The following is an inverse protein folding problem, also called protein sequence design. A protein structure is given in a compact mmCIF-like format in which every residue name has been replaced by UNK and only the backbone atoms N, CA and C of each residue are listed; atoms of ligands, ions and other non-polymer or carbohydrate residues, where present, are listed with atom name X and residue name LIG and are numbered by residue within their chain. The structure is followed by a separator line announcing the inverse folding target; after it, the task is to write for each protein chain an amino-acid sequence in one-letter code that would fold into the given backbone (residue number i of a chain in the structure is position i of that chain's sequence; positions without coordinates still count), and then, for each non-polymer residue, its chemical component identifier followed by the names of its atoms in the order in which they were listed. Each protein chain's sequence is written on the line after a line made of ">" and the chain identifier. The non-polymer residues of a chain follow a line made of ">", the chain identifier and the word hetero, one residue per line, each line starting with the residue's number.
data_IF_666885627712
#
_entry.id   IF_666885627712
#
_cell.length_a   1.000
_cell.length_b   1.000
_cell.length_c   1.000
_cell.angle_alpha   90.00
_cell.angle_beta   90.00
_cell.angle_gamma   90.00
#
_symmetry.space_group_name_H-M   'P 1'
#
loop_
_entity.id
_entity.type
_entity.pdbx_description
1 polymer ?
#
# COMPACT_ATOMS: atom_id res chain seq x y z
N UNK A 1 -25.74 -3.03 -12.52
CA UNK A 1 -24.91 -3.14 -11.10
C UNK A 1 -23.76 -3.16 -12.11
N UNK A 2 -23.52 -1.79 -12.29
CA UNK A 2 -21.69 -1.56 -12.81
C UNK A 2 -20.88 -2.26 -12.02
N UNK A 3 -20.43 -3.66 -11.89
CA UNK A 3 -19.13 -3.92 -11.17
C UNK A 3 -17.54 -3.74 -11.66
N UNK A 4 -17.14 -2.94 -10.47
CA UNK A 4 -15.78 -2.17 -11.31
C UNK A 4 -14.80 -3.22 -10.48
N UNK A 5 -13.80 -3.72 -11.43
CA UNK A 5 -12.25 -4.05 -10.67
C UNK A 5 -11.92 -3.41 -9.64
N UNK A 6 -11.58 -3.89 -8.05
CA UNK A 6 -10.81 -3.34 -7.60
C UNK A 6 -10.07 -3.03 -7.89
N UNK A 7 -9.04 -4.04 -8.82
CA UNK A 7 -7.82 -3.93 -9.09
C UNK A 7 -7.55 -2.61 -9.66
N UNK A 8 -8.01 -2.42 -10.83
CA UNK A 8 -7.93 -1.25 -11.83
C UNK A 8 -8.06 -0.14 -10.80
N UNK A 9 -8.81 -0.15 -10.18
CA UNK A 9 -9.16 1.36 -9.00
C UNK A 9 -8.14 1.42 -8.37
N UNK A 10 -7.41 0.35 -7.53
CA UNK A 10 -6.51 0.63 -7.22
C UNK A 10 -4.72 1.24 -7.66
N UNK A 11 -4.74 0.21 -8.84
CA UNK A 11 -3.86 0.45 -9.78
C UNK A 11 -3.70 2.26 -10.37
N UNK A 12 -4.65 3.28 -10.60
CA UNK A 12 -4.97 4.08 -10.62
C UNK A 12 -4.38 5.12 -9.66
N UNK A 13 -4.85 4.66 -8.28
CA UNK A 13 -4.20 5.09 -7.37
C UNK A 13 -2.83 5.37 -7.02
N UNK A 14 -1.79 3.60 -7.28
CA UNK A 14 -0.46 3.67 -6.95
C UNK A 14 0.36 4.84 -8.38
N UNK A 15 -0.31 4.14 -9.44
CA UNK A 15 0.07 5.19 -10.76
C UNK A 15 0.02 6.23 -10.24
N UNK A 16 -0.65 7.42 -9.67
CA UNK A 16 -0.48 8.41 -9.06
C UNK A 16 0.27 8.43 -8.11
N UNK A 17 0.60 7.87 -7.17
CA UNK A 17 1.91 7.87 -6.23
C UNK A 17 3.29 7.67 -6.68
N UNK A 18 3.05 6.93 -8.26
CA UNK A 18 4.70 6.94 -8.71
C UNK A 18 5.15 8.04 -9.79
N UNK A 19 3.64 8.98 -9.97
CA UNK A 19 4.06 10.20 -10.65
C UNK A 19 4.73 11.13 -9.25
N UNK A 20 4.45 11.32 -8.16
CA UNK A 20 4.71 12.15 -6.93
C UNK A 20 5.74 11.15 -6.16
N UNK A 21 5.92 10.44 -6.29
CA UNK A 21 6.88 9.52 -5.73
C UNK A 21 7.65 8.08 -6.05
N UNK A 22 8.75 8.29 -6.88
CA UNK A 22 8.67 6.57 -7.83
C UNK A 22 9.22 5.51 -6.36
N UNK A 23 10.43 6.54 -6.07
CA UNK A 23 10.90 5.27 -5.16
C UNK A 23 9.84 4.86 -3.85
N UNK A 24 8.90 6.13 -3.47
CA UNK A 24 8.09 5.39 -2.56
C UNK A 24 7.33 4.32 -3.40
N UNK A 25 6.83 4.69 -4.08
CA UNK A 25 5.82 3.67 -5.18
C UNK A 25 5.84 2.09 -5.22
N UNK A 26 7.85 2.50 -5.73
CA UNK A 26 8.75 1.00 -6.00
C UNK A 26 8.64 0.14 -4.42
N UNK A 27 8.97 0.99 -3.33
CA UNK A 27 8.88 0.51 -1.83
C UNK A 27 7.78 -0.04 -1.90
N UNK A 28 6.58 0.45 -2.04
CA UNK A 28 4.83 0.04 -1.17
C UNK A 28 4.76 -1.33 -2.41
N UNK A 29 5.20 -1.41 -3.57
CA UNK A 29 5.17 -2.35 -4.08
C UNK A 29 5.75 -3.92 -3.78
N UNK A 30 6.97 -3.51 -3.67
CA UNK A 30 7.98 -4.57 -3.11
C UNK A 30 7.07 -5.09 -1.19
N UNK A 31 7.10 -4.25 -0.95
CA UNK A 31 6.01 -4.73 0.51
C UNK A 31 5.23 -5.07 -0.15
N UNK A 32 4.35 -4.64 -0.51
CA UNK A 32 2.97 -5.72 -1.06
C UNK A 32 3.12 -6.97 -1.36
N UNK A 33 3.74 -7.12 -1.99
CA UNK A 33 4.70 -8.32 -2.54
C UNK A 33 5.13 -9.57 -2.00
N UNK A 34 5.97 -8.54 -1.03
CA UNK A 34 6.82 -9.51 0.74
C UNK A 34 6.13 -10.28 1.28
N UNK A 35 4.30 -8.86 1.55
CA UNK A 35 3.55 -9.33 2.53
C UNK A 35 2.86 -10.38 1.61
N UNK A 36 2.48 -10.41 0.69
CA UNK A 36 1.42 -11.59 0.03
C UNK A 36 2.10 -12.55 0.20
N UNK A 37 3.30 -13.06 0.01
CA UNK A 37 4.12 -14.01 -0.03
C UNK A 37 4.15 -14.77 1.60
N UNK A 38 4.56 -13.70 2.36
CA UNK A 38 4.04 -14.28 3.64
C UNK A 38 2.92 -14.66 4.23
N UNK A 39 1.73 -13.91 3.93
CA UNK A 39 0.16 -14.29 4.56
C UNK A 39 0.38 -15.65 3.82
N UNK A 40 0.72 -16.11 2.43
CA UNK A 40 0.27 -17.41 1.78
C UNK A 40 0.99 -18.20 2.55
N UNK A 41 2.26 -18.05 3.08
CA UNK A 41 3.37 -19.10 3.23
C UNK A 41 2.88 -19.24 5.06
N UNK A 42 2.23 -18.24 5.69
CA UNK A 42 1.47 -17.99 6.94
C UNK A 42 0.00 -18.80 7.35
N UNK A 43 -0.27 -19.03 5.72
CA UNK A 43 -1.25 -20.13 5.71
C UNK A 43 -2.86 -19.28 5.85
N UNK A 44 -2.82 -17.73 5.67
CA UNK A 44 -3.92 -16.65 5.68
C UNK A 44 -4.97 -16.89 4.88
N UNK A 45 -6.09 -16.51 5.37
CA UNK A 45 -7.25 -16.58 4.33
C UNK A 45 -7.64 -15.90 3.11
N UNK A 46 -7.96 -16.05 2.30
CA UNK A 46 -7.97 -14.92 1.16
C UNK A 46 -8.44 -13.59 1.24
N UNK A 47 -9.56 -13.39 2.05
CA UNK A 47 -9.53 -12.21 2.45
C UNK A 47 -8.86 -11.26 3.71
N UNK A 48 -7.76 -12.20 4.39
CA UNK A 48 -6.95 -11.31 5.05
C UNK A 48 -5.68 -10.96 3.72
N UNK A 49 -5.13 -12.04 3.09
CA UNK A 49 -4.70 -11.72 2.15
C UNK A 49 -4.85 -10.39 1.60
N UNK A 50 -6.29 -10.59 1.19
CA UNK A 50 -6.56 -9.14 0.57
C UNK A 50 -6.48 -7.77 1.32
N UNK A 51 -6.48 -7.95 2.49
CA UNK A 51 -6.68 -6.73 3.33
C UNK A 51 -5.26 -6.75 3.54
N UNK A 52 -4.24 -7.04 4.18
CA UNK A 52 -2.47 -7.17 4.03
C UNK A 52 -2.20 -6.75 2.57
N UNK A 53 -2.80 -7.12 1.63
CA UNK A 53 -1.95 -6.84 0.38
C UNK A 53 -2.29 -5.16 -0.04
N UNK A 54 -3.35 -5.27 -0.01
CA UNK A 54 -3.82 -3.41 0.07
C UNK A 54 -3.26 -2.62 1.11
N UNK A 55 -3.22 -2.76 2.52
CA UNK A 55 -2.60 -2.14 3.44
C UNK A 55 -0.88 -2.01 2.97
N UNK A 56 -0.20 -2.69 3.02
CA UNK A 56 0.74 -3.45 2.53
C UNK A 56 0.85 -1.98 1.22
N UNK A 57 0.33 -1.40 0.08
CA UNK A 57 0.38 -1.15 -1.09
C UNK A 57 -0.31 0.55 -0.96
N UNK A 58 -0.23 0.52 0.71
CA UNK A 58 -0.84 1.83 0.77
C UNK A 58 -0.34 2.36 2.29
N UNK A 59 0.70 1.77 2.90
CA UNK A 59 0.83 1.98 3.79
C UNK A 59 1.40 3.49 4.52
N UNK A 60 2.75 3.94 3.64
CA UNK A 60 3.28 5.10 3.73
C UNK A 60 2.52 6.18 2.69
N UNK A 61 1.30 5.85 2.23
CA UNK A 61 1.06 6.53 2.06
C UNK A 61 0.92 8.09 2.24
N UNK A 62 0.77 8.32 3.89
CA UNK A 62 0.62 9.70 4.57
C UNK A 62 2.16 10.32 4.29
N UNK A 63 3.09 9.96 3.84
CA UNK A 63 4.41 10.02 3.09
C UNK A 63 4.38 11.66 2.08
N UNK A 64 3.08 11.20 0.96
CA UNK A 64 3.01 11.87 0.04
C UNK A 64 2.53 13.55 0.13
N UNK A 65 2.45 13.85 1.98
CA UNK A 65 2.21 15.21 1.79
C UNK A 65 4.11 16.43 2.28
N UNK A 66 4.52 15.45 2.60
CA UNK A 66 5.91 15.67 3.61
C UNK A 66 6.30 16.54 3.10
N UNK A 67 6.99 17.63 3.67
CA UNK A 67 7.53 19.09 2.61
C UNK A 67 9.06 18.61 3.42
N UNK A 68 9.00 17.82 3.99
CA UNK A 68 10.55 17.77 5.05
C UNK A 68 11.90 17.16 4.03
N UNK A 69 12.58 17.57 3.58
CA UNK A 69 13.87 16.70 2.66
C UNK A 69 14.14 15.60 3.72
N UNK A 70 14.08 14.62 2.69
CA UNK A 70 14.33 13.15 2.96
C UNK A 70 15.80 12.84 2.42
N UNK A 71 16.78 12.40 3.28
CA UNK A 71 17.84 11.27 2.22
C UNK A 71 17.67 10.17 1.93
N UNK A 72 16.66 9.62 2.94
CA UNK A 72 16.33 8.25 2.07
C UNK A 72 14.52 7.85 2.57
N UNK A 73 13.44 7.00 2.43
CA UNK A 73 12.82 6.66 2.95
C UNK A 73 12.90 5.97 4.46
N UNK A 74 14.42 5.71 4.96
CA UNK A 74 14.68 4.78 5.43
C UNK A 74 15.08 6.20 6.90
N UNK A 75 14.76 7.46 6.80
CA UNK A 75 14.74 8.86 7.38
C UNK A 75 13.84 9.19 8.11
N UNK A 76 12.45 8.34 7.75
CA UNK A 76 11.13 8.55 8.35
C UNK A 76 10.53 7.19 9.00
N UNK A 77 11.23 6.08 8.84
CA UNK A 77 11.04 4.94 9.41
C UNK A 77 11.32 5.20 11.12
N UNK A 78 10.43 5.79 11.58
CA UNK A 78 10.56 5.60 13.01
C UNK A 78 9.12 6.27 13.69
N UNK A 79 9.05 5.39 15.27
CA UNK A 79 7.87 5.51 15.59
C UNK A 79 7.28 7.01 16.15
N UNK A 80 7.71 7.98 15.80
CA UNK A 80 7.84 9.12 16.34
C UNK A 80 7.29 9.87 14.93
N UNK A 81 7.25 9.32 13.46
CA UNK A 81 6.82 10.12 12.54
C UNK A 81 5.40 10.12 12.41
N UNK A 82 4.75 10.91 12.08
CA UNK A 82 3.36 11.21 11.82
C UNK A 82 3.34 10.47 10.43
N UNK A 83 3.69 9.85 9.65
CA UNK A 83 3.11 9.33 8.47
C UNK A 83 2.21 8.62 8.71
N UNK A 84 1.84 7.33 9.63
CA UNK A 84 0.70 6.62 9.60
C UNK A 84 -0.30 6.75 10.40
N UNK A 85 -0.32 8.36 10.94
CA UNK A 85 -1.32 9.15 11.22
C UNK A 85 -2.22 9.52 10.31
N UNK A 86 -1.29 10.59 9.16
CA UNK A 86 -1.53 10.96 8.19
C UNK A 86 -2.25 10.10 7.47
N UNK A 87 -1.45 8.58 7.10
CA UNK A 87 -2.29 8.05 5.89
C UNK A 87 -3.14 7.58 6.85
N UNK A 88 -3.99 7.24 7.80
CA UNK A 88 -5.17 6.60 8.71
C UNK A 88 -6.09 7.42 8.37
N UNK A 89 -5.18 9.10 8.41
CA UNK A 89 -6.54 10.08 8.29
C UNK A 89 -7.20 10.43 6.35
N UNK A 90 -6.07 10.18 5.57
CA UNK A 90 -6.42 10.25 4.13
C UNK A 90 -7.42 8.73 4.01
N UNK A 91 -7.63 7.45 4.77
CA UNK A 91 -8.21 6.88 4.64
C UNK A 91 -9.46 6.82 5.12
N UNK A 92 -9.76 7.71 6.26
CA UNK A 92 -10.68 7.91 7.01
C UNK A 92 -11.62 8.63 5.98
N UNK A 93 -12.94 7.27 6.44
CA UNK A 93 -14.30 7.99 5.69
C UNK A 93 -14.41 6.92 4.72
N UNK A 94 -13.33 6.30 4.26
CA UNK A 94 -13.45 5.68 2.87
C UNK A 94 -13.78 3.82 3.43
N UNK A 95 -14.92 4.15 3.01
CA UNK A 95 -15.78 2.72 3.20
C UNK A 95 -14.99 1.58 2.78
N UNK A 96 -14.70 1.49 1.55
CA UNK A 96 -13.94 0.57 0.60
C UNK A 96 -12.54 0.29 1.36
N UNK A 97 -11.89 1.07 2.26
CA UNK A 97 -10.36 0.85 2.90
C UNK A 97 -10.83 1.00 4.32
N UNK A 98 -11.71 0.16 4.84
CA UNK A 98 -11.85 0.75 6.58
C UNK A 98 -11.19 -0.50 6.37
N UNK A 99 -11.12 -1.76 5.99
CA UNK A 99 -10.55 -2.77 6.81
C UNK A 99 -9.03 -2.81 6.94
N UNK A 100 -8.64 -2.08 6.18
CA UNK A 100 -6.82 -1.94 6.42
C UNK A 100 -6.51 -0.57 7.19
N UNK A 101 -7.24 -0.04 7.38
CA UNK A 101 -6.97 1.02 8.45
C UNK A 101 -6.23 0.58 9.82
N UNK A 102 -6.64 -0.51 10.08
CA UNK A 102 -5.92 -1.17 12.04
C UNK A 102 -4.50 -0.91 11.75
N UNK A 103 -4.12 -1.76 10.36
CA UNK A 103 -3.18 -2.07 9.64
C UNK A 103 -1.85 -0.30 9.62
N UNK A 104 -2.81 0.28 9.11
CA UNK A 104 -2.26 1.87 8.46
C UNK A 104 -1.64 2.27 9.46
N UNK A 105 -2.92 2.20 10.55
CA UNK A 105 -2.34 3.11 12.04
C UNK A 105 -1.44 2.89 12.69
N UNK A 106 -0.96 1.56 12.64
CA UNK A 106 0.04 0.55 13.65
C UNK A 106 0.90 0.07 12.74
N UNK A 107 1.20 0.56 11.18
CA UNK A 107 2.15 -0.52 10.85
C UNK A 107 3.61 -0.42 10.89
N UNK A 108 4.01 0.65 12.15
CA UNK A 108 5.37 1.25 12.57
C UNK A 108 5.30 0.43 14.50
N UNK A 109 5.73 -0.73 14.65
CA UNK A 109 5.56 -1.41 15.89
C UNK A 109 6.95 -1.11 17.17
N UNK A 110 6.62 -0.60 18.49
CA UNK A 110 7.50 -0.97 19.54
C UNK A 110 7.78 -2.38 19.31
N UNK A 111 8.78 -3.29 19.59
CA UNK A 111 9.38 -4.01 19.70
C UNK A 111 8.53 -4.86 21.11
N UNK A 112 7.75 -4.18 21.78
CA UNK A 112 6.85 -4.30 22.84
C UNK A 112 5.40 -4.41 22.50
N UNK A 113 4.81 -4.44 21.53
CA UNK A 113 3.75 -3.99 21.15
C UNK A 113 2.96 -5.30 20.36
N UNK A 114 1.78 -6.06 20.70
CA UNK A 114 1.63 -6.77 19.98
C UNK A 114 0.40 -6.85 19.20
N UNK A 115 0.34 -6.43 18.09
CA UNK A 115 -0.56 -6.04 17.33
C UNK A 115 -1.01 -7.76 16.63
N UNK A 116 -1.94 -7.71 15.24
CA UNK A 116 -2.46 -8.72 15.18
C UNK A 116 -1.15 -9.45 13.72
N UNK A 117 -1.53 -10.24 13.74
CA UNK A 117 -0.55 -11.30 12.66
C UNK A 117 -0.74 -10.21 11.14
N UNK A 118 -1.75 -9.53 10.56
CA UNK A 118 -1.76 -8.98 9.34
C UNK A 118 -1.04 -7.83 9.56
N UNK A 119 -1.01 -7.42 10.91
CA UNK A 119 0.00 -6.15 11.37
C UNK A 119 1.47 -6.68 11.45
N UNK A 120 1.63 -7.70 11.92
CA UNK A 120 3.57 -7.97 11.78
C UNK A 120 3.71 -8.21 10.50
N UNK A 121 2.78 -8.93 9.51
CA UNK A 121 2.94 -9.14 8.11
C UNK A 121 3.04 -8.19 7.55
N UNK A 122 2.80 -6.66 7.24
CA UNK A 122 3.10 -5.79 6.94
C UNK A 122 4.09 -5.38 6.90
N UNK A 123 4.31 -4.61 8.89
CA UNK A 123 5.68 -4.78 9.40
C UNK A 123 7.07 -5.34 8.93
N UNK A 124 6.59 -6.78 9.30
CA UNK A 124 8.27 -7.38 8.65
C UNK A 124 7.88 -7.45 7.08
N UNK A 125 7.36 -7.41 6.52
CA UNK A 125 7.64 -7.26 4.94
C UNK A 125 8.24 -5.56 4.69
N UNK A 126 7.57 -4.82 5.41
CA UNK A 126 7.92 -3.45 5.30
C UNK A 126 9.63 -3.13 5.45
N UNK A 127 9.88 -3.51 6.94
CA UNK A 127 11.55 -3.71 7.15
C UNK A 127 11.92 -3.95 6.50
N UNK A 128 12.28 -5.65 6.06
CA UNK A 128 12.42 -6.41 5.27
C UNK A 128 12.78 -5.85 3.84
N UNK A 129 12.00 -4.94 3.09
CA UNK A 129 12.42 -4.45 2.06
C UNK A 129 13.10 -2.81 2.18
N UNK A 130 13.31 -2.13 3.27
CA UNK A 130 14.40 -1.68 3.43
C UNK A 130 15.87 -1.75 3.42
N UNK A 131 15.43 -3.16 4.08
CA UNK A 131 17.35 -3.77 4.07
C UNK A 131 17.39 -3.83 2.35
N UNK A 132 16.54 -3.94 1.60
CA UNK A 132 17.14 -3.94 0.09
C UNK A 132 17.59 -2.64 -0.49
N UNK A 133 17.18 -1.53 -0.06
CA UNK A 133 17.96 -0.41 -0.57
C UNK A 133 18.93 0.29 -0.62
N UNK A 134 19.67 -0.95 0.32
CA UNK A 134 21.38 -0.54 -0.01
C UNK A 134 22.28 -1.00 -1.12
N UNK A 135 21.66 -1.48 -1.76
CA UNK A 135 22.39 -2.20 -3.24
C UNK A 135 21.86 -2.51 -4.39
N UNK A 136 22.59 -1.73 -5.00
CA UNK A 136 21.92 -2.18 -6.81
C UNK A 136 21.90 -3.34 -7.76
N UNK A 137 23.13 -4.23 -6.88
CA UNK A 137 23.34 -5.78 -7.86
C UNK A 137 23.15 -6.37 -6.97
N UNK A 138 22.06 -7.42 -6.47
CA UNK A 138 21.82 -8.24 -5.93
C UNK A 138 22.29 -9.75 -6.11
N UNK A 139 23.73 -10.39 -5.94
CA UNK A 139 24.58 -11.52 -5.61
C UNK A 139 24.06 -12.39 -4.95
N UNK A 140 24.31 -13.39 -4.68
CA UNK A 140 24.05 -14.52 -3.83
C UNK A 140 24.18 -14.39 -2.27
N UNK A 141 25.65 -13.63 -2.39
CA UNK A 141 26.45 -13.47 -1.35
C UNK A 141 25.59 -12.30 -0.47
N UNK A 142 24.87 -11.69 -1.24
CA UNK A 142 24.65 -10.52 -0.75
C UNK A 142 22.70 -10.68 0.02
N UNK A 143 22.60 -11.49 -0.72
CA UNK A 143 20.74 -12.34 0.23
C UNK A 143 21.18 -12.83 1.65
N UNK A 144 22.16 -13.49 1.52
CA UNK A 144 22.97 -14.16 2.55
C UNK A 144 23.05 -13.22 3.79
N UNK A 145 23.63 -12.23 3.03
CA UNK A 145 23.64 -11.35 4.29
C UNK A 145 22.61 -10.32 5.06
N UNK A 146 21.40 -10.19 3.60
CA UNK A 146 20.11 -9.57 4.30
C UNK A 146 19.48 -10.65 5.09
N UNK A 147 19.62 -11.40 4.93
CA UNK A 147 18.61 -12.65 5.14
C UNK A 147 19.44 -12.70 6.79
N UNK A 148 20.27 -12.45 7.19
CA UNK A 148 21.04 -12.57 8.31
C UNK A 148 21.25 -11.67 9.05
N UNK A 149 21.47 -10.49 8.56
CA UNK A 149 20.49 -9.02 9.39
C UNK A 149 19.45 -8.85 9.66
N UNK A 150 18.27 -9.17 8.90
CA UNK A 150 17.10 -9.18 9.49
C UNK A 150 16.70 -10.44 11.07
N UNK A 151 17.22 -11.32 10.78
CA UNK A 151 17.23 -12.46 11.39
C UNK A 151 17.34 -11.69 12.96
N UNK A 152 18.79 -11.32 12.79
CA UNK A 152 19.29 -10.44 13.81
C UNK A 152 18.67 -9.50 14.50
N UNK A 153 17.94 -8.86 13.92
CA UNK A 153 16.93 -7.77 14.02
C UNK A 153 15.80 -7.59 14.67
N UNK A 154 15.02 -8.54 13.97
CA UNK A 154 13.71 -8.79 14.09
C UNK A 154 12.54 -9.84 14.74
N UNK A 155 13.91 -11.39 14.93
CA UNK A 155 13.58 -12.46 15.46
C UNK A 155 13.20 -12.61 16.81
N UNK A 156 13.56 -11.29 17.51
CA UNK A 156 12.54 -11.14 19.04
C UNK A 156 11.52 -10.82 19.00
N UNK A 157 10.87 -10.08 17.85
CA UNK A 157 9.52 -9.44 17.55
C UNK A 157 8.55 -10.72 17.50
N UNK A 158 9.12 -11.47 16.22
CA UNK A 158 8.20 -12.40 15.81
C UNK A 158 8.47 -13.59 15.42
N UNK A 159 9.19 -14.54 16.29
CA UNK A 159 10.35 -15.77 15.54
C UNK A 159 9.64 -16.52 14.43
N UNK A 160 7.86 -17.16 14.66
CA UNK A 160 7.79 -17.97 13.15
C UNK A 160 7.67 -16.81 12.14
N UNK A 161 7.08 -15.75 12.40
CA UNK A 161 7.36 -14.94 11.59
C UNK A 161 8.34 -14.59 10.61
N UNK A 162 9.41 -14.45 11.82
CA UNK A 162 10.76 -14.49 11.18
C UNK A 162 11.27 -14.98 10.38
N UNK A 163 11.22 -16.65 11.02
CA UNK A 163 11.45 -17.62 10.51
C UNK A 163 11.27 -17.91 9.08
N UNK A 164 9.76 -17.66 8.87
CA UNK A 164 9.27 -18.15 7.82
C UNK A 164 9.56 -16.83 6.85
N UNK A 165 9.53 -15.52 6.69
CA UNK A 165 10.54 -14.95 5.63
C UNK A 165 11.39 -15.11 5.55
N UNK A 166 12.35 -15.54 6.57
CA UNK A 166 13.64 -16.00 5.97
C UNK A 166 13.99 -17.09 4.92
N UNK A 167 12.86 -17.52 5.58
CA UNK A 167 12.61 -19.11 4.75
C UNK A 167 12.18 -19.12 3.28
N UNK A 168 11.25 -17.80 2.99
CA UNK A 168 10.88 -17.58 1.41
C UNK A 168 12.24 -17.07 0.93
N UNK A 169 13.08 -16.23 1.33
CA UNK A 169 14.24 -15.64 1.02
C UNK A 169 15.28 -16.30 0.89
N UNK A 170 15.24 -17.52 1.54
CA UNK A 170 15.99 -18.35 1.00
C UNK A 170 15.71 -19.30 -0.63
N UNK A 171 14.90 -18.43 -1.19
CA UNK A 171 14.40 -18.79 -2.70
C UNK A 171 14.81 -17.83 -3.77
N UNK A 172 15.39 -18.52 -4.90
CA UNK A 172 16.03 -17.53 -5.62
C UNK A 172 14.81 -16.64 -6.74
N UNK A 173 13.55 -17.24 -6.96
CA UNK A 173 12.30 -16.41 -6.99
C UNK A 173 11.37 -15.63 -6.39
N UNK A 174 11.48 -15.70 -5.26
CA UNK A 174 11.58 -14.31 -4.27
C UNK A 174 12.25 -12.88 -4.86
N UNK A 175 13.21 -13.43 -4.79
CA UNK A 175 14.51 -12.08 -5.31
C UNK A 175 13.89 -11.48 -6.73
N UNK A 176 13.95 -12.47 -7.81
CA UNK A 176 13.61 -12.12 -8.90
C UNK A 176 12.08 -11.43 -9.41
N UNK A 177 11.17 -11.96 -8.17
CA UNK A 177 9.47 -11.05 -8.22
C UNK A 177 9.67 -9.67 -7.63
N UNK A 178 10.13 -9.58 -6.44
CA UNK A 178 11.24 -8.06 -5.94
C UNK A 178 11.95 -7.21 -7.30
N UNK A 179 12.04 -7.88 -8.39
CA UNK A 179 12.94 -6.50 -9.69
C UNK A 179 11.69 -5.67 -10.03
N UNK A 180 12.32 -4.22 -9.95
CA UNK A 180 11.46 -3.22 -10.76
C UNK A 180 11.32 -3.68 -11.76
N UNK A 181 11.65 -4.20 -12.91
CA UNK A 181 11.37 -4.18 -14.16
C UNK A 181 10.52 -5.03 -14.52
N UNK A 182 9.80 -5.82 -13.19
CA UNK A 182 8.58 -6.69 -13.25
C UNK A 182 7.77 -6.85 -12.15
N UNK A 183 7.94 -6.18 -11.45
CA UNK A 183 7.47 -6.04 -10.05
C UNK A 183 5.91 -5.66 -10.22
N UNK A 184 5.46 -4.75 -11.27
CA UNK A 184 4.20 -4.06 -11.20
C UNK A 184 3.20 -4.93 -12.19
N UNK A 185 3.67 -5.84 -13.09
CA UNK A 185 3.81 -7.30 -13.79
C UNK A 185 2.94 -8.18 -12.28
N UNK A 186 3.92 -8.86 -11.92
CA UNK A 186 3.44 -9.59 -10.49
C UNK A 186 2.55 -9.23 -9.34
N UNK A 187 1.99 -8.23 -9.27
CA UNK A 187 1.31 -7.48 -8.34
C UNK A 187 -0.19 -7.97 -9.02
N UNK A 188 -0.48 -7.35 -10.35
CA UNK A 188 -1.34 -7.47 -11.68
C UNK A 188 -1.39 -8.71 -11.50
N UNK A 189 -0.53 -10.21 -11.63
CA UNK A 189 -0.84 -11.65 -11.76
C UNK A 189 -1.33 -12.16 -10.72
N UNK A 190 -0.38 -11.97 -9.79
CA UNK A 190 -1.10 -12.61 -8.13
C UNK A 190 -1.57 -12.14 -7.31
N UNK A 191 -1.83 -10.50 -7.47
CA UNK A 191 -2.63 -10.02 -6.61
C UNK A 191 -3.72 -10.37 -5.95
N UNK A 192 -4.26 -10.51 -4.58
CA UNK A 192 -5.41 -11.29 -4.27
C UNK A 192 -6.65 -10.43 -4.69
N UNK A 193 -6.52 -9.67 -5.00
CA UNK A 193 -7.52 -8.64 -5.52
C UNK A 193 -7.86 -8.38 -7.12
N UNK A 194 -7.28 -9.57 -7.73
CA UNK A 194 -7.96 -9.70 -8.72
C UNK A 194 -9.20 -9.66 -9.87
N UNK A 195 -10.02 -10.25 -8.52
CA UNK A 195 -11.61 -11.07 -8.66
C UNK A 195 -12.35 -10.19 -7.45
N UNK A 196 -12.04 -9.47 -7.00
CA UNK A 196 -12.82 -8.43 -6.23
C UNK A 196 -13.31 -6.90 -6.81
N UNK A 197 -14.57 -6.72 -6.51
CA UNK A 197 -15.04 -5.75 -7.18
C UNK A 197 -15.84 -5.12 -6.05
N UNK A 198 -15.94 -3.47 -7.06
CA UNK A 198 -16.25 -2.86 -6.28
C UNK A 198 -17.52 -2.14 -6.40
N UNK A 199 -18.79 -1.39 -6.38
CA UNK A 199 -19.78 -0.97 -6.94
C UNK A 199 -19.24 0.97 -7.23
N UNK A 200 -20.47 1.27 -7.63
CA UNK A 200 -20.33 2.84 -7.51
C UNK A 200 -19.59 4.04 -6.51
N UNK A 201 -19.95 3.73 -4.90
CA UNK A 201 -19.68 3.99 -4.23
C UNK A 201 -17.91 3.63 -3.74
N UNK A 202 -17.80 2.67 -4.28
CA UNK A 202 -16.60 1.76 -3.69
C UNK A 202 -15.47 2.72 -4.83
N UNK A 203 -15.61 2.79 -5.88
CA UNK A 203 -15.29 3.99 -7.29
C UNK A 203 -15.06 5.04 -6.46
N UNK A 204 -16.64 5.70 -6.06
CA UNK A 204 -15.83 6.70 -4.94
C UNK A 204 -14.96 7.07 -3.95
N UNK A 205 -14.81 6.27 -3.42
CA UNK A 205 -14.20 6.15 -2.48
C UNK A 205 -12.51 6.36 -2.78
N UNK A 206 -12.20 5.41 -3.68
CA UNK A 206 -10.98 5.31 -4.34
C UNK A 206 -10.80 6.74 -5.20
N UNK A 207 -11.88 7.42 -5.75
CA UNK A 207 -11.53 8.81 -6.49
C UNK A 207 -11.61 9.44 -5.76
N UNK A 208 -12.42 9.88 -4.31
CA UNK A 208 -11.83 11.06 -3.02
C UNK A 208 -10.68 10.43 -2.67
N UNK A 209 -9.90 9.16 -2.69
CA UNK A 209 -8.76 8.81 -2.01
C UNK A 209 -7.66 9.40 -3.08
N UNK A 210 -7.49 9.44 -4.54
CA UNK A 210 -6.61 10.15 -5.53
C UNK A 210 -6.62 11.97 -5.14
N UNK A 211 -7.70 12.37 -5.06
CA UNK A 211 -8.20 13.60 -4.79
C UNK A 211 -7.81 14.39 -3.70
N UNK A 212 -7.23 13.18 -2.26
CA UNK A 212 -6.81 13.42 -1.18
C UNK A 212 -5.47 13.37 -1.06
N UNK A 213 -4.72 12.66 -1.90
CA UNK A 213 -3.27 12.71 -2.69
C UNK A 213 -2.99 13.60 -3.52
N UNK A 214 -3.67 14.20 -4.30
CA UNK A 214 -3.48 14.90 -5.78
C UNK A 214 -3.30 16.69 -4.11
N UNK A 215 -4.10 16.79 -3.54
CA UNK A 215 -4.28 17.73 -2.69
C UNK A 215 -3.39 18.18 -1.85
N UNK A 216 -2.84 16.74 -0.93
CA UNK A 216 -2.17 16.80 -0.22
C UNK A 216 -0.77 17.16 -0.78
N UNK A 217 -0.18 16.77 -1.97
CA UNK A 217 0.93 16.93 -2.89
C UNK A 217 1.04 18.36 -3.64
N UNK A 218 -0.06 19.04 -3.65
CA UNK A 218 -0.31 20.34 -4.70
C UNK A 218 -1.10 21.40 -3.64
N UNK A 219 -0.82 22.01 -2.40
CA UNK A 219 -1.28 23.25 -1.93
C UNK A 219 -2.30 24.15 -2.86
N UNK A 220 -2.18 24.30 -4.09
CA UNK A 220 -2.70 24.87 -5.63
C UNK A 220 -3.99 24.60 -5.90
N UNK A 221 -4.20 22.77 -5.56
CA UNK A 221 -5.90 22.08 -6.37
C UNK A 221 -6.56 21.56 -5.53
N UNK A 222 -6.46 22.18 -3.89
CA UNK A 222 -6.92 21.46 -2.96
C UNK A 222 -8.54 22.11 -2.91
N UNK A 223 -8.68 23.28 -3.61
CA UNK A 223 -10.09 24.06 -4.14
C UNK A 223 -10.34 23.72 -5.00
N UNK A 224 -9.61 23.01 -6.54
CA UNK A 224 -10.50 22.91 -7.33
C UNK A 224 -10.53 21.45 -7.56
N UNK A 225 -9.67 20.17 -7.35
CA UNK A 225 -10.66 18.93 -7.52
C UNK A 225 -11.96 18.57 -6.71
N UNK A 226 -12.15 18.91 -6.05
CA UNK A 226 -13.38 18.82 -5.24
C UNK A 226 -14.97 19.56 -6.11
N UNK A 227 -13.82 20.81 -6.89
CA UNK A 227 -15.06 21.91 -7.84
C UNK A 227 -15.43 21.13 -9.01
N UNK A 228 -14.27 20.55 -9.37
CA UNK A 228 -14.43 20.07 -10.80
C UNK A 228 -14.65 18.46 -10.42
N UNK A 229 -14.93 17.89 -9.23
CA UNK A 229 -15.81 16.86 -9.24
C UNK A 229 -17.21 16.96 -8.63
N UNK A 230 -17.85 18.10 -8.19
CA UNK A 230 -18.84 18.71 -8.17
C UNK A 230 -19.67 19.26 -9.61
N UNK A 231 -18.95 19.68 -10.19
CA UNK A 231 -19.07 20.08 -11.60
C UNK A 231 -19.81 18.83 -12.24
N UNK A 232 -19.65 17.66 -11.99
CA UNK A 232 -19.95 16.63 -12.95
C UNK A 232 -21.09 15.46 -12.18
N UNK A 233 -21.54 16.07 -10.77
CA UNK A 233 -22.99 15.73 -10.34
C UNK A 233 -23.85 16.23 -10.67
N UNK A 234 -23.84 17.65 -11.47
CA UNK A 234 -24.26 18.13 -12.04
C UNK A 234 -25.51 17.98 -13.18
N UNK A 235 -24.62 17.59 -14.07
CA UNK A 235 -25.16 17.17 -15.68
C UNK A 235 -26.23 16.08 -14.93
N UNK A 236 -26.53 14.90 -14.00
CA UNK A 236 -27.28 14.00 -13.98
C UNK A 236 -28.70 14.56 -13.58
N UNK A 237 -29.03 15.98 -13.11
CA UNK A 237 -30.45 16.70 -13.11
C UNK A 237 -30.71 17.45 -13.65
N UNK A 238 -30.76 17.16 -15.44
CA UNK A 238 -30.83 18.01 -16.20
C UNK A 238 -31.84 17.17 -17.27
N UNK A 239 -31.36 16.10 -17.03
CA UNK A 239 -32.05 14.87 -17.89
C UNK A 239 -33.80 14.29 -17.48
N UNK A 240 -34.33 14.85 -16.06
CA UNK A 240 -35.02 14.49 -15.61
C UNK A 240 -36.02 15.18 -15.58
N UNK A 241 -35.87 16.52 -16.31
CA UNK A 241 -36.88 17.58 -16.50
C UNK A 241 -37.80 18.18 -17.35
N UNK A 242 -36.85 17.45 -19.04
CA UNK A 242 -37.61 17.49 -20.45
C UNK A 242 -38.52 16.30 -20.71
N UNK A 243 -39.17 15.79 -20.03
CA UNK A 243 -40.18 14.69 -20.00
C UNK A 243 -41.67 14.90 -19.54
N UNK A 244 -42.38 16.34 -19.74
CA UNK A 244 -43.31 16.44 -19.44
C UNK A 244 -43.99 17.72 -20.28
N UNK A 245 -44.39 17.85 -21.40
CA UNK A 245 -44.82 19.26 -21.78
C UNK A 245 -45.02 19.20 -23.23
N UNK A 246 -45.88 19.47 -23.90
CA UNK A 246 -46.92 19.29 -25.16
C UNK A 246 -46.79 18.17 -25.77
#
# INVERSE_FOLDING_TARGET
>A
MHNIALKSALMLTTRVIQIINPELHLHMQRTALIALELAQASGLSRQQQQTIFCAALLHDIGVLGDKRVFSSLNAIDNLNDPHQHRGAEMLAGLATLAPILPIIRDHHFSPHHKGSLEQHIVYFADVFERLLAGDKHATTFQTDMIIGKFRALYQAIDPPLCQTLCQLAQKEHFWLHLNPGHIQRMLEIIGPINHVYIDIDGLKDICLLIAKIVDTYSSFTASHSLKVGANFAHPCRLYESAGDGV
#
